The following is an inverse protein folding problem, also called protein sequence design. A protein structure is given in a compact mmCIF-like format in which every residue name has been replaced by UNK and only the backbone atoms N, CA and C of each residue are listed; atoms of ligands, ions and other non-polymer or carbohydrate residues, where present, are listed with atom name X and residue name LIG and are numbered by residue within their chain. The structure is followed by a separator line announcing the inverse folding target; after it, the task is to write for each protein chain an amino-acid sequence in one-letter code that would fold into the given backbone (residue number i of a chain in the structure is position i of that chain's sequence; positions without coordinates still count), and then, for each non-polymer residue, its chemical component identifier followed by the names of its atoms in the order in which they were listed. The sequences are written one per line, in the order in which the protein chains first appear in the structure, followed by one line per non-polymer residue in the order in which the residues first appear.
data_IF_436783879204
#
_entry.id   IF_436783879204
#
_cell.length_a   1.000
_cell.length_b   1.000
_cell.length_c   1.000
_cell.angle_alpha   90.00
_cell.angle_beta   90.00
_cell.angle_gamma   90.00
#
_symmetry.space_group_name_H-M   'P 1'
#
loop_
_entity.id
_entity.type
_entity.pdbx_description
1 polymer ?
#
# COMPACT_ATOMS: atom_id res chain seq x y z
N UNK A 1 27.61 30.45 -1.86
CA UNK A 1 27.72 29.08 -2.48
C UNK A 1 26.67 28.48 -3.06
N UNK A 2 26.82 28.87 -4.64
CA UNK A 2 24.96 28.12 -5.44
C UNK A 2 25.33 26.54 -5.17
N UNK A 3 23.86 26.24 -4.63
CA UNK A 3 23.59 25.30 -4.81
C UNK A 3 22.91 24.77 -5.87
N UNK A 4 23.74 24.27 -7.00
CA UNK A 4 23.54 23.04 -8.34
C UNK A 4 21.97 22.13 -7.70
N UNK A 5 21.01 22.51 -7.81
CA UNK A 5 20.22 21.36 -8.06
C UNK A 5 19.78 20.44 -9.24
N UNK A 6 20.91 19.76 -9.00
CA UNK A 6 20.81 18.35 -9.74
C UNK A 6 19.07 17.25 -9.29
N UNK A 7 18.53 17.55 -10.40
CA UNK A 7 17.15 17.17 -10.42
C UNK A 7 17.75 15.31 -10.88
N UNK A 8 16.96 14.07 -10.18
CA UNK A 8 17.28 13.21 -10.61
C UNK A 8 16.15 12.47 -10.50
N UNK A 9 15.77 11.70 -11.50
CA UNK A 9 14.84 10.59 -11.32
C UNK A 9 15.14 9.07 -10.91
N UNK A 10 14.34 8.80 -10.13
CA UNK A 10 14.36 7.28 -9.34
C UNK A 10 13.64 6.88 -10.46
N UNK A 11 14.32 5.90 -10.91
CA UNK A 11 14.03 4.41 -11.92
C UNK A 11 13.82 3.46 -10.72
N UNK A 12 14.31 3.24 -9.73
CA UNK A 12 13.70 1.80 -8.83
C UNK A 12 13.74 2.71 -6.99
N UNK A 13 13.21 1.62 -6.39
CA UNK A 13 13.23 1.58 -4.85
C UNK A 13 13.50 0.71 -4.69
N UNK A 14 14.28 0.30 -3.55
CA UNK A 14 14.82 -0.42 -2.44
C UNK A 14 13.56 -1.27 -2.08
N UNK A 15 13.26 -2.26 -1.52
CA UNK A 15 12.06 -2.91 -0.89
C UNK A 15 11.77 -2.27 0.62
N UNK A 16 12.65 -2.34 1.47
CA UNK A 16 12.83 -1.58 2.26
C UNK A 16 12.02 -0.25 2.25
N UNK A 17 12.58 0.17 1.61
CA UNK A 17 12.03 1.60 0.85
C UNK A 17 10.68 2.13 0.82
N UNK A 18 10.14 1.35 -0.34
CA UNK A 18 8.44 0.99 -0.98
C UNK A 18 8.28 0.50 0.33
N UNK A 19 8.29 -0.47 0.97
CA UNK A 19 7.51 -0.80 2.85
C UNK A 19 7.41 0.19 3.61
N UNK A 20 8.26 0.89 3.50
CA UNK A 20 8.40 2.69 4.63
C UNK A 20 7.48 3.06 3.97
N UNK A 21 7.42 3.60 2.31
CA UNK A 21 6.50 4.44 1.29
C UNK A 21 4.96 4.10 1.63
N UNK A 22 4.89 2.37 1.68
CA UNK A 22 3.41 1.86 1.59
C UNK A 22 2.51 2.57 2.36
N UNK A 23 3.59 2.48 3.76
CA UNK A 23 2.79 3.07 5.45
C UNK A 23 2.46 4.30 4.65
N UNK A 24 2.64 5.11 4.44
CA UNK A 24 2.80 6.54 3.95
C UNK A 24 1.69 7.22 2.94
N UNK A 25 1.52 6.12 1.52
CA UNK A 25 0.51 6.12 0.97
C UNK A 25 -0.77 5.14 1.22
N UNK A 26 -0.85 4.40 2.34
CA UNK A 26 -1.93 3.52 2.67
C UNK A 26 -2.64 4.53 3.52
N UNK A 27 -1.96 5.54 4.64
CA UNK A 27 -2.51 6.28 5.05
C UNK A 27 -3.28 7.72 4.44
N UNK A 28 -2.46 8.12 2.94
CA UNK A 28 -3.23 9.02 2.33
C UNK A 28 -4.35 8.31 1.32
N UNK A 29 -4.70 7.80 1.33
CA UNK A 29 -5.88 7.36 0.42
C UNK A 29 -7.34 6.45 1.00
N UNK A 30 -8.41 6.47 1.03
CA UNK A 30 -9.32 5.64 1.13
C UNK A 30 -9.53 4.58 0.49
N UNK A 31 -9.24 3.58 1.62
CA UNK A 31 -8.82 1.89 1.25
C UNK A 31 -10.21 1.51 0.98
N UNK A 32 -10.98 1.04 0.15
CA UNK A 32 -12.61 0.66 0.43
C UNK A 32 -12.63 -1.11 0.28
N UNK A 33 -12.63 -1.93 0.79
CA UNK A 33 -12.80 -3.14 1.30
C UNK A 33 -14.30 -3.56 -0.21
N UNK A 34 -13.39 -4.22 -0.98
CA UNK A 34 -14.11 -4.66 -2.63
C UNK A 34 -14.60 -5.85 -2.46
N UNK A 35 -14.29 -6.84 -1.64
CA UNK A 35 -14.36 -8.76 -1.28
C UNK A 35 -13.65 -9.06 -0.04
N UNK A 36 -13.76 -10.38 -0.16
CA UNK A 36 -12.96 -11.33 0.56
C UNK A 36 -12.12 -12.34 -0.03
N UNK A 37 -11.19 -12.44 0.11
CA UNK A 37 -10.55 -13.84 -0.46
C UNK A 37 -10.42 -14.80 0.83
N UNK A 38 -10.78 -16.18 0.75
CA UNK A 38 -10.37 -16.98 1.38
C UNK A 38 -8.96 -18.27 1.15
N UNK A 39 -8.20 -17.50 2.75
CA UNK A 39 -6.64 -18.70 2.41
C UNK A 39 -6.96 -19.43 3.16
N UNK A 40 -7.65 -20.10 4.03
CA UNK A 40 -7.98 -21.35 4.70
C UNK A 40 -9.10 -21.57 5.03
N UNK A 41 -9.48 -22.96 5.26
CA UNK A 41 -10.82 -23.62 5.28
C UNK A 41 -11.90 -22.33 6.62
N UNK A 42 -11.28 -21.46 7.34
CA UNK A 42 -11.89 -20.83 8.11
C UNK A 42 -11.46 -19.83 7.69
N UNK A 43 -10.50 -19.48 7.51
CA UNK A 43 -9.94 -18.02 7.57
C UNK A 43 -10.26 -17.22 6.07
N UNK A 44 -11.09 -15.91 5.83
CA UNK A 44 -10.90 -15.13 4.83
C UNK A 44 -10.52 -13.63 5.23
N UNK A 45 -9.64 -13.35 4.31
CA UNK A 45 -8.88 -11.75 4.39
C UNK A 45 -9.47 -11.00 3.72
N UNK A 46 -10.02 -9.64 4.18
CA UNK A 46 -10.53 -8.78 3.11
C UNK A 46 -9.27 -8.54 1.93
N UNK A 47 -10.17 -7.89 0.78
CA UNK A 47 -9.76 -7.66 -0.42
C UNK A 47 -9.74 -5.78 -0.79
N UNK A 48 -8.74 -5.26 -0.51
CA UNK A 48 -8.81 -3.94 -0.45
C UNK A 48 -8.04 -2.88 -1.97
N UNK A 49 -9.40 -2.18 -2.44
CA UNK A 49 -9.14 -1.63 -3.58
C UNK A 49 -7.97 -0.26 -3.32
N UNK A 50 -7.28 -0.33 -3.89
CA UNK A 50 -6.01 1.12 -3.61
C UNK A 50 -6.50 2.40 -4.93
N UNK A 51 -6.10 3.08 -5.20
CA UNK A 51 -6.14 4.26 -6.40
C UNK A 51 -5.67 3.41 -7.34
N UNK A 52 -5.93 3.46 -8.57
CA UNK A 52 -6.02 2.90 -9.85
C UNK A 52 -6.49 1.33 -9.92
N UNK A 53 -7.60 1.31 -9.43
CA UNK A 53 -8.50 -0.05 -9.24
C UNK A 53 -7.24 -1.48 -8.92
N UNK A 54 -6.32 -0.90 -8.01
CA UNK A 54 -5.21 -2.13 -7.66
C UNK A 54 -5.54 -2.62 -6.85
N UNK A 55 -5.64 -3.91 -6.77
CA UNK A 55 -6.67 -4.99 -5.51
C UNK A 55 -5.59 -6.03 -4.78
N UNK A 56 -5.42 -5.54 -3.44
CA UNK A 56 -4.89 -6.42 -2.88
C UNK A 56 -5.93 -6.60 -1.84
N UNK A 57 -5.03 -8.37 -0.99
CA UNK A 57 -5.52 -8.78 0.05
C UNK A 57 -4.78 -8.28 0.84
N UNK A 58 -4.87 -8.20 2.47
CA UNK A 58 -4.21 -8.02 3.48
C UNK A 58 -5.34 -8.04 5.02
N UNK A 59 -4.15 -9.05 5.64
CA UNK A 59 -4.63 -9.36 7.14
C UNK A 59 -5.40 -8.42 8.31
N UNK A 60 -6.53 -8.34 8.50
CA UNK A 60 -7.34 -7.90 9.46
C UNK A 60 -6.46 -6.50 10.68
N UNK A 61 -5.23 -7.36 11.17
CA UNK A 61 -4.61 -6.64 11.70
C UNK A 61 -3.88 -5.69 10.86
N UNK A 62 -3.61 -5.44 9.64
CA UNK A 62 -2.74 -4.47 8.76
C UNK A 62 -3.63 -3.37 8.55
N UNK A 63 -4.97 -3.51 8.83
CA UNK A 63 -5.96 -2.58 8.51
C UNK A 63 -6.77 -1.55 9.85
N UNK A 64 -6.77 -0.45 10.34
CA UNK A 64 -7.58 0.35 10.58
C UNK A 64 -9.18 -0.06 10.29
N UNK A 65 -9.94 0.05 10.81
CA UNK A 65 -11.53 0.26 10.35
C UNK A 65 -12.81 1.39 11.68
N UNK A 66 -12.02 2.41 11.08
CA UNK A 66 -12.57 3.20 11.81
C UNK A 66 -13.50 3.98 11.30
#
# INVERSE_FOLDING_TARGET
MKYNTTQVHILSLPKKVKLKLLKYLIQSYELKIVGYKKIQIRYQVPIVELYNCIRIWTLFYEIDQT
#
